data_IF_998954870019
#
_entry.id   IF_998954870019
#
_cell.length_a   1.000
_cell.length_b   1.000
_cell.length_c   1.000
_cell.angle_alpha   90.00
_cell.angle_beta   90.00
_cell.angle_gamma   90.00
#
_symmetry.space_group_name_H-M   'P 1'
#
loop_
_entity.id
_entity.type
_entity.pdbx_description
1 polymer ?
#
# COMPACT_ATOMS: atom_id res chain seq x y z
N UNK A 1 -19.84 23.58 64.01
CA UNK A 1 -18.25 23.12 63.43
C UNK A 1 -18.08 21.81 63.54
N UNK A 2 -18.56 21.38 62.47
CA UNK A 2 -17.23 21.03 61.18
C UNK A 2 -17.76 20.73 59.74
N UNK A 3 -17.00 21.51 58.70
CA UNK A 3 -16.97 21.25 57.29
C UNK A 3 -16.91 19.55 56.72
N UNK A 4 -17.83 19.24 55.73
CA UNK A 4 -17.69 19.65 54.44
C UNK A 4 -16.88 18.87 53.91
N UNK A 5 -17.00 17.83 52.95
CA UNK A 5 -16.06 17.12 51.83
C UNK A 5 -16.92 16.72 50.52
N UNK A 6 -17.15 17.08 49.96
CA UNK A 6 -17.47 16.28 48.49
C UNK A 6 -16.91 15.73 47.76
N UNK A 7 -16.06 14.21 47.74
CA UNK A 7 -15.57 13.58 46.65
C UNK A 7 -15.98 14.01 45.07
N UNK A 8 -15.43 14.98 44.76
CA UNK A 8 -15.80 14.95 43.02
C UNK A 8 -14.29 14.27 42.83
N UNK A 9 -14.32 12.56 41.92
CA UNK A 9 -13.73 12.12 41.36
C UNK A 9 -13.67 13.08 40.00
N UNK A 10 -12.81 13.85 39.43
CA UNK A 10 -12.68 14.20 37.78
C UNK A 10 -12.11 13.44 37.10
N UNK A 11 -12.35 12.55 36.02
CA UNK A 11 -11.76 11.79 35.24
C UNK A 11 -10.98 12.94 34.43
N UNK A 12 -9.88 12.39 34.30
CA UNK A 12 -9.43 13.71 33.19
C UNK A 12 -9.16 12.06 31.93
N UNK A 13 -9.61 12.71 30.68
CA UNK A 13 -9.02 12.20 29.59
C UNK A 13 -8.53 12.60 28.55
N UNK A 14 -7.06 12.02 28.77
CA UNK A 14 -6.28 12.59 28.17
C UNK A 14 -6.69 11.85 26.91
N UNK A 15 -6.70 12.55 25.44
CA UNK A 15 -6.76 12.37 23.92
C UNK A 15 -5.13 12.35 23.71
N UNK A 16 -4.70 11.58 23.84
CA UNK A 16 -3.56 10.79 22.98
C UNK A 16 -3.34 11.04 21.69
N UNK A 17 -3.20 12.45 20.93
CA UNK A 17 -3.62 12.34 19.39
C UNK A 17 -2.53 11.11 18.73
N UNK A 18 -3.09 10.59 17.98
CA UNK A 18 -2.04 9.50 17.30
C UNK A 18 -0.66 10.46 16.64
N UNK A 19 0.00 10.00 16.73
CA UNK A 19 1.34 10.62 15.45
C UNK A 19 0.87 9.87 14.41
N UNK A 20 0.29 10.87 13.42
CA UNK A 20 0.60 10.85 11.53
C UNK A 20 2.24 9.81 11.59
N UNK A 21 1.71 8.54 11.34
CA UNK A 21 3.09 8.07 11.37
C UNK A 21 3.24 8.49 9.51
N UNK A 22 4.78 8.98 9.41
CA UNK A 22 4.89 9.10 8.43
C UNK A 22 4.65 8.26 7.26
N UNK A 23 4.18 8.64 6.34
CA UNK A 23 3.64 7.67 5.46
C UNK A 23 5.27 6.71 5.10
N UNK A 24 4.90 5.41 5.38
CA UNK A 24 6.52 4.93 5.29
C UNK A 24 7.29 4.75 3.52
N UNK A 25 8.07 6.02 3.42
CA UNK A 25 9.24 5.53 2.53
C UNK A 25 9.83 4.19 2.47
N UNK A 26 8.60 2.82 2.23
CA UNK A 26 9.22 2.01 2.09
C UNK A 26 9.32 1.86 1.07
N UNK A 27 10.47 2.20 0.31
CA UNK A 27 11.62 0.75 -0.72
C UNK A 27 10.91 1.28 -2.19
N UNK A 28 11.60 2.23 -2.44
CA UNK A 28 12.13 2.76 -3.67
C UNK A 28 13.39 2.25 -4.55
N UNK A 29 13.90 1.31 -3.36
CA UNK A 29 14.90 0.69 -3.80
C UNK A 29 15.35 -1.00 -4.02
N UNK A 30 14.03 -1.59 -3.12
CA UNK A 30 13.49 -3.31 -3.89
C UNK A 30 13.00 -3.00 -5.13
N UNK A 31 11.91 -1.91 -5.30
CA UNK A 31 11.55 -1.46 -7.06
C UNK A 31 12.55 -1.87 -8.11
N UNK A 32 13.91 -1.81 -7.86
CA UNK A 32 15.09 -1.71 -8.34
C UNK A 32 15.36 -3.33 -8.91
N UNK A 33 14.25 -3.57 -9.92
CA UNK A 33 14.04 -4.37 -11.29
C UNK A 33 15.05 -4.19 -12.12
N UNK A 34 15.55 -5.59 -13.39
CA UNK A 34 16.36 -4.85 -14.34
C UNK A 34 15.00 -4.84 -14.83
N UNK A 35 13.79 -5.04 -14.94
CA UNK A 35 12.17 -4.76 -15.98
C UNK A 35 11.86 -3.29 -15.66
N UNK A 36 12.47 -2.78 -14.34
CA UNK A 36 11.79 -1.30 -13.62
C UNK A 36 10.68 -1.66 -12.87
N UNK A 37 9.85 -3.03 -13.20
CA UNK A 37 8.17 -3.28 -12.67
C UNK A 37 8.64 -3.84 -11.46
N UNK A 38 7.50 -3.37 -10.49
CA UNK A 38 7.62 -3.98 -9.27
C UNK A 38 5.94 -4.41 -8.47
N UNK A 39 5.56 -4.98 -8.10
CA UNK A 39 4.29 -5.31 -7.36
C UNK A 39 3.12 -4.20 -6.70
N UNK A 40 2.13 -4.03 -7.51
CA UNK A 40 1.19 -2.87 -7.34
C UNK A 40 0.39 -3.19 -7.02
N UNK A 41 -0.70 -2.69 -5.64
CA UNK A 41 -2.23 -3.11 -5.71
C UNK A 41 -2.98 -1.81 -5.52
N UNK A 42 -4.05 -1.66 -5.63
CA UNK A 42 -4.64 -0.17 -4.78
C UNK A 42 -6.34 -1.01 -5.01
N UNK A 43 -6.48 -1.42 -3.60
CA UNK A 43 -7.61 -1.97 -3.55
C UNK A 43 -9.02 -1.17 -3.41
N UNK A 44 -8.44 0.09 -2.74
CA UNK A 44 -9.65 1.64 -2.57
C UNK A 44 -10.14 2.04 -4.11
N UNK A 45 -9.29 1.07 -5.40
CA UNK A 45 -9.45 1.65 -6.93
C UNK A 45 -9.27 0.17 -7.27
N UNK A 46 -10.01 -0.36 -6.85
CA UNK A 46 -10.49 -1.75 -7.84
C UNK A 46 -8.87 -2.42 -8.78
N UNK A 47 -8.26 -2.05 -7.97
CA UNK A 47 -6.93 -2.61 -8.92
C UNK A 47 -6.27 -3.40 -8.40
N UNK A 48 -6.09 -4.91 -8.51
CA UNK A 48 -6.06 -5.70 -7.97
C UNK A 48 -4.62 -6.06 -8.21
N UNK A 49 -3.68 -6.90 -7.32
CA UNK A 49 -2.39 -7.43 -7.01
C UNK A 49 -1.82 -7.33 -8.68
N UNK A 50 -0.73 -6.51 -9.30
CA UNK A 50 -0.21 -6.30 -10.61
C UNK A 50 0.63 -6.13 -10.93
N UNK A 51 2.10 -6.58 -11.74
CA UNK A 51 2.96 -5.70 -11.90
C UNK A 51 2.56 -4.32 -12.59
N UNK A 52 3.16 -3.27 -12.05
CA UNK A 52 3.50 -1.61 -12.15
C UNK A 52 4.59 -1.38 -12.73
N UNK A 53 5.34 -0.89 -14.27
CA UNK A 53 6.53 -0.21 -14.19
C UNK A 53 6.77 1.18 -14.06
N UNK A 54 7.76 1.53 -14.03
CA UNK A 54 8.46 3.10 -13.74
C UNK A 54 7.45 3.63 -14.82
N UNK A 55 7.12 3.25 -16.15
CA UNK A 55 6.54 3.87 -17.61
C UNK A 55 4.91 4.09 -16.71
N UNK A 56 4.66 3.61 -15.81
CA UNK A 56 3.31 3.21 -15.69
C UNK A 56 2.25 2.00 -16.01
N UNK A 57 3.16 1.13 -17.20
CA UNK A 57 2.05 0.19 -17.56
C UNK A 57 1.99 -0.61 -16.72
N UNK A 58 1.12 -1.67 -16.88
CA UNK A 58 0.44 -2.61 -16.11
C UNK A 58 0.76 -3.93 -16.65
N UNK A 59 1.02 -5.16 -16.06
CA UNK A 59 1.54 -6.11 -16.55
C UNK A 59 0.86 -7.23 -15.45
N UNK A 60 0.35 -8.62 -16.12
CA UNK A 60 0.21 -9.97 -15.15
C UNK A 60 2.15 -9.97 -14.47
N UNK A 61 1.37 -10.40 -13.62
CA UNK A 61 2.41 -11.41 -12.28
C UNK A 61 2.84 -12.25 -13.11
N UNK A 62 4.22 -12.75 -13.74
CA UNK A 62 4.87 -13.72 -14.01
C UNK A 62 5.06 -14.96 -12.65
N UNK A 63 3.59 -15.92 -12.63
CA UNK A 63 3.67 -16.75 -11.74
C UNK A 63 4.79 -17.95 -11.84
N UNK A 64 5.22 -18.41 -13.12
CA UNK A 64 6.12 -19.26 -13.33
C UNK A 64 7.75 -18.64 -12.84
N UNK A 65 7.32 -17.50 -12.95
CA UNK A 65 8.98 -16.71 -12.42
C UNK A 65 8.96 -16.77 -10.92
N UNK A 66 7.95 -16.66 -10.30
CA UNK A 66 7.65 -17.56 -8.71
C UNK A 66 7.83 -18.31 -8.14
N UNK A 67 7.30 -19.09 -9.07
CA UNK A 67 7.58 -21.03 -8.95
C UNK A 67 8.86 -21.56 -9.00
N UNK A 68 9.99 -20.21 -9.33
CA UNK A 68 11.07 -20.44 -9.92
C UNK A 68 12.11 -19.54 -8.70
N UNK A 69 11.22 -19.15 -7.92
CA UNK A 69 12.21 -18.31 -7.06
C UNK A 69 12.22 -17.14 -7.07
N UNK A 70 11.67 -16.27 -8.12
CA UNK A 70 11.53 -15.02 -8.37
C UNK A 70 10.24 -14.06 -7.54
N UNK A 71 10.38 -12.74 -7.67
CA UNK A 71 9.46 -12.13 -7.45
C UNK A 71 8.24 -11.62 -8.45
N UNK A 72 8.21 -12.14 -9.80
CA UNK A 72 7.30 -12.37 -10.27
C UNK A 72 6.73 -11.38 -11.54
N UNK A 73 7.46 -9.99 -10.93
CA UNK A 73 7.44 -8.81 -12.25
C UNK A 73 8.72 -8.80 -12.78
N UNK A 74 9.99 -9.15 -12.65
CA UNK A 74 10.75 -9.21 -13.55
C UNK A 74 11.14 -10.79 -13.96
N UNK A 75 11.09 -10.95 -15.18
CA UNK A 75 10.59 -10.08 -16.16
C UNK A 75 8.73 -10.18 -15.97
N UNK A 76 7.78 -9.02 -16.11
CA UNK A 76 6.69 -9.04 -16.13
C UNK A 76 5.83 -10.09 -17.00
N UNK A 77 4.50 -10.65 -17.40
CA UNK A 77 4.01 -11.22 -18.36
C UNK A 77 3.44 -10.38 -19.07
N UNK A 78 1.72 -10.85 -19.13
CA UNK A 78 0.81 -10.29 -20.49
C UNK A 78 1.13 -9.16 -19.63
N UNK A 79 0.70 -7.64 -20.98
CA UNK A 79 0.41 -6.99 -21.05
C UNK A 79 -0.98 -6.60 -20.50
N UNK A 80 -1.39 -5.82 -19.97
CA UNK A 80 -2.53 -5.13 -19.26
C UNK A 80 -3.00 -4.26 -19.81
N UNK A 81 -2.07 -3.16 -19.23
CA UNK A 81 -2.77 -1.60 -19.81
C UNK A 81 -1.68 -0.08 -19.35
N UNK A 82 -2.11 0.67 -20.06
CA UNK A 82 -0.26 1.87 -19.88
C UNK A 82 -0.79 2.43 -18.71
N UNK A 83 -1.90 2.57 -18.04
CA UNK A 83 -1.42 3.50 -16.72
C UNK A 83 -2.99 2.67 -15.70
N UNK A 84 -3.06 3.19 -14.82
CA UNK A 84 -4.01 2.58 -13.39
C UNK A 84 -5.31 2.76 -14.04
N UNK A 85 -5.65 4.17 -15.02
CA UNK A 85 -6.46 4.27 -15.54
C UNK A 85 -7.44 3.47 -16.11
N UNK A 86 -6.32 3.19 -17.07
CA UNK A 86 -6.82 2.17 -18.39
C UNK A 86 -7.09 0.77 -17.66
N UNK A 87 -6.52 0.28 -16.59
CA UNK A 87 -7.03 -0.57 -16.05
C UNK A 87 -8.40 -1.35 -16.19
N UNK A 88 -8.82 -2.81 -16.74
CA UNK A 88 -10.63 -2.65 -16.93
C UNK A 88 -11.23 -3.15 -15.68
N UNK A 89 -11.03 -2.89 -14.45
CA UNK A 89 -10.82 -3.32 -13.03
C UNK A 89 -11.25 -1.50 -12.62
N UNK A 90 -10.19 -0.78 -13.24
CA UNK A 90 -10.45 0.41 -12.27
C UNK A 90 -11.44 1.56 -12.11
N UNK A 91 -11.95 1.71 -10.30
CA UNK A 91 -12.91 2.26 -9.96
C UNK A 91 -12.62 3.57 -9.14
N UNK A 92 -11.50 4.30 -9.57
CA UNK A 92 -11.17 5.39 -9.19
C UNK A 92 -11.28 6.42 -10.24
#
# INVERSE_FOLDING_TARGET
>A
MVRNSLCFLTLAAAALGSPIQPDHDLDLESRQTASGCYHHAAPNCCLPGVCMCQNGWIYEINRNQMNAGGQGCDPPWGFIATSRKSHPQYCC
#
